data_IF_429905772820
#
_entry.id   IF_429905772820
#
_cell.length_a   1.000
_cell.length_b   1.000
_cell.length_c   1.000
_cell.angle_alpha   90.00
_cell.angle_beta   90.00
_cell.angle_gamma   90.00
#
_symmetry.space_group_name_H-M   'P 1'
#
loop_
_entity.id
_entity.type
_entity.pdbx_description
1 polymer ?
#
# COMPACT_ATOMS: atom_id res chain seq x y z
N UNK A 1 -34.39 -20.01 -2.11
CA UNK A 1 -34.96 -18.82 -3.37
C UNK A 1 -33.47 -17.90 -2.87
N UNK A 2 -32.41 -18.59 -3.60
CA UNK A 2 -31.15 -17.82 -3.64
C UNK A 2 -31.20 -16.20 -4.67
N UNK A 3 -31.27 -15.51 -4.02
CA UNK A 3 -30.95 -14.27 -4.58
C UNK A 3 -29.79 -13.97 -5.55
N UNK A 4 -29.54 -14.09 -6.81
CA UNK A 4 -28.75 -13.95 -7.27
C UNK A 4 -28.54 -12.18 -7.61
N UNK A 5 -27.44 -12.17 -7.52
CA UNK A 5 -26.82 -10.41 -7.16
C UNK A 5 -25.72 -10.28 -8.41
N UNK A 6 -26.83 -9.45 -9.75
CA UNK A 6 -26.24 -9.05 -10.78
C UNK A 6 -25.09 -8.34 -10.99
N UNK A 7 -24.49 -7.71 -9.90
CA UNK A 7 -23.02 -6.95 -9.56
C UNK A 7 -22.10 -8.14 -9.50
N UNK A 8 -22.05 -8.91 -8.66
CA UNK A 8 -20.90 -9.57 -9.09
C UNK A 8 -20.54 -10.23 -10.35
N UNK A 9 -21.61 -10.57 -11.11
CA UNK A 9 -21.20 -11.19 -12.37
C UNK A 9 -20.56 -10.34 -13.53
N UNK A 10 -20.64 -8.68 -13.13
CA UNK A 10 -20.31 -7.92 -13.80
C UNK A 10 -19.12 -7.32 -13.04
N UNK A 11 -18.27 -7.40 -12.22
CA UNK A 11 -17.31 -7.16 -11.48
C UNK A 11 -16.30 -8.09 -11.73
N UNK A 12 -16.94 -9.90 -12.36
CA UNK A 12 -15.89 -11.11 -12.89
C UNK A 12 -15.43 -10.71 -14.52
N UNK A 13 -16.93 -10.15 -15.40
CA UNK A 13 -16.87 -10.10 -16.60
C UNK A 13 -15.62 -9.02 -16.90
N UNK A 14 -15.29 -7.51 -16.04
CA UNK A 14 -14.42 -6.48 -16.68
C UNK A 14 -13.40 -6.94 -15.64
N UNK A 15 -12.52 -8.65 -14.50
CA UNK A 15 -11.59 -8.66 -14.56
C UNK A 15 -11.14 -9.47 -15.62
N UNK A 16 -11.92 -10.35 -16.28
CA UNK A 16 -11.98 -11.25 -17.28
C UNK A 16 -11.59 -10.47 -18.72
N UNK A 17 -11.98 -9.57 -19.24
CA UNK A 17 -12.03 -8.83 -20.44
C UNK A 17 -10.29 -7.75 -20.02
N UNK A 18 -10.10 -7.27 -18.67
CA UNK A 18 -8.66 -7.25 -18.46
C UNK A 18 -7.69 -7.86 -19.08
N UNK A 19 -7.36 -9.06 -18.48
CA UNK A 19 -6.86 -10.32 -18.44
C UNK A 19 -5.96 -10.49 -19.46
N UNK A 20 -7.22 -9.95 -20.59
CA UNK A 20 -7.19 -10.72 -22.17
C UNK A 20 -6.66 -9.74 -23.03
N UNK A 21 -7.03 -8.26 -22.77
CA UNK A 21 -6.00 -7.17 -23.54
C UNK A 21 -4.43 -7.31 -22.56
N UNK A 22 -4.20 -7.37 -21.24
CA UNK A 22 -2.90 -7.34 -20.60
C UNK A 22 -1.68 -8.58 -21.44
N UNK A 23 -2.31 -9.93 -21.95
CA UNK A 23 -1.50 -10.66 -22.64
C UNK A 23 -1.25 -10.39 -24.22
N UNK A 24 -1.88 -9.62 -24.43
CA UNK A 24 -1.36 -8.94 -26.20
C UNK A 24 -0.46 -8.20 -25.74
N UNK A 25 -0.38 -7.20 -24.75
CA UNK A 25 0.40 -5.89 -24.60
C UNK A 25 1.67 -6.55 -24.18
N UNK A 26 1.51 -7.44 -22.97
CA UNK A 26 2.84 -7.91 -22.41
C UNK A 26 3.57 -8.92 -23.91
N UNK A 27 3.13 -9.39 -24.69
CA UNK A 27 3.31 -10.33 -26.00
C UNK A 27 4.42 -8.78 -27.10
N UNK A 28 3.72 -8.00 -26.97
CA UNK A 28 4.09 -6.90 -28.04
C UNK A 28 5.44 -6.13 -27.03
N UNK A 29 5.24 -5.68 -25.83
CA UNK A 29 6.38 -5.16 -25.54
C UNK A 29 7.80 -6.12 -24.91
N UNK A 30 7.43 -7.48 -25.16
CA UNK A 30 8.88 -8.40 -24.92
C UNK A 30 9.08 -8.27 -26.89
N UNK A 31 8.56 -8.11 -27.85
CA UNK A 31 8.87 -8.51 -29.02
C UNK A 31 9.73 -6.92 -29.45
N UNK A 32 9.25 -5.84 -28.84
CA UNK A 32 10.02 -4.56 -28.96
C UNK A 32 11.08 -4.33 -28.21
N UNK A 33 11.03 -5.18 -26.63
CA UNK A 33 12.15 -4.97 -26.24
C UNK A 33 13.32 -6.12 -26.67
N UNK A 34 13.08 -7.14 -27.54
CA UNK A 34 14.12 -7.80 -28.23
C UNK A 34 15.02 -7.00 -29.93
N UNK A 35 14.13 -5.72 -29.98
CA UNK A 35 14.88 -5.07 -31.27
C UNK A 35 15.74 -4.17 -31.12
N UNK A 36 15.28 -3.40 -29.84
CA UNK A 36 15.88 -2.19 -29.05
C UNK A 36 17.24 -2.82 -28.23
N UNK A 37 17.14 -3.96 -28.17
CA UNK A 37 18.51 -4.14 -26.70
C UNK A 37 19.84 -4.22 -27.61
N UNK A 38 21.00 -3.46 -28.03
CA UNK A 38 21.50 -3.61 -28.74
C UNK A 38 23.08 -3.58 -27.78
N UNK A 39 22.75 -3.07 -26.46
CA UNK A 39 23.79 -2.89 -25.14
C UNK A 39 23.71 -3.90 -23.84
N UNK A 40 22.91 -5.03 -23.98
CA UNK A 40 22.70 -5.14 -23.05
C UNK A 40 23.34 -7.00 -23.12
N UNK A 41 23.92 -7.77 -22.06
CA UNK A 41 24.76 -9.21 -22.57
C UNK A 41 23.54 -9.80 -23.00
N UNK A 42 23.67 -10.69 -23.92
CA UNK A 42 22.51 -12.06 -23.75
C UNK A 42 22.23 -12.74 -22.54
N UNK A 43 22.78 -13.08 -21.73
CA UNK A 43 22.15 -13.56 -20.52
C UNK A 43 21.58 -12.50 -19.71
N UNK A 44 21.76 -11.23 -19.36
CA UNK A 44 21.29 -10.43 -18.40
C UNK A 44 19.14 -10.33 -19.36
N UNK A 45 19.88 -10.31 -20.94
CA UNK A 45 18.61 -9.66 -21.16
C UNK A 45 17.60 -11.01 -21.41
N UNK A 46 17.82 -12.08 -21.48
CA UNK A 46 17.20 -13.56 -21.53
C UNK A 46 16.53 -13.75 -20.39
N UNK A 47 17.58 -13.18 -19.26
CA UNK A 47 17.21 -13.87 -17.62
C UNK A 47 15.75 -12.75 -17.42
N UNK A 48 16.44 -11.47 -17.56
CA UNK A 48 15.40 -9.99 -17.21
C UNK A 48 13.84 -10.88 -17.89
N UNK A 49 14.10 -11.37 -19.28
CA UNK A 49 13.01 -11.35 -20.22
C UNK A 49 11.75 -12.72 -19.70
N UNK A 50 13.00 -13.46 -19.07
CA UNK A 50 11.96 -14.01 -18.29
C UNK A 50 11.40 -13.86 -17.10
N UNK A 51 12.36 -13.28 -16.31
CA UNK A 51 11.25 -12.68 -15.41
C UNK A 51 10.28 -11.87 -15.23
N UNK A 52 10.14 -11.41 -16.45
CA UNK A 52 9.43 -10.19 -16.96
C UNK A 52 7.75 -11.22 -17.25
N UNK A 53 8.25 -12.16 -17.98
CA UNK A 53 7.24 -13.43 -18.48
C UNK A 53 6.44 -13.85 -16.97
N UNK A 54 7.58 -14.21 -16.12
CA UNK A 54 7.31 -14.93 -14.66
C UNK A 54 6.10 -14.16 -13.63
N UNK A 55 6.63 -12.25 -13.79
CA UNK A 55 5.70 -11.60 -12.97
C UNK A 55 4.77 -11.15 -13.89
N UNK A 56 4.68 -11.23 -15.33
CA UNK A 56 2.78 -11.31 -15.59
C UNK A 56 2.01 -12.49 -15.35
N UNK A 57 2.74 -13.47 -15.91
CA UNK A 57 2.03 -14.71 -15.03
C UNK A 57 1.55 -15.04 -14.07
N UNK A 58 2.39 -14.80 -13.02
CA UNK A 58 2.18 -14.86 -11.79
C UNK A 58 2.34 -13.81 -10.83
N UNK A 59 1.24 -12.76 -10.80
CA UNK A 59 1.61 -11.02 -10.22
C UNK A 59 1.63 -11.22 -8.80
N UNK A 60 2.85 -10.97 -7.92
CA UNK A 60 3.04 -10.87 -6.81
C UNK A 60 2.39 -9.47 -5.91
N UNK A 61 1.14 -10.11 -5.15
CA UNK A 61 0.50 -8.68 -4.51
C UNK A 61 0.92 -7.72 -4.18
N UNK A 62 0.42 -6.39 -4.26
CA UNK A 62 1.34 -5.18 -3.87
C UNK A 62 2.39 -4.78 -4.85
N UNK A 63 2.45 -5.21 -5.49
CA UNK A 63 3.77 -5.25 -6.42
C UNK A 63 3.65 -5.02 -8.22
N UNK A 64 3.71 -4.17 -8.70
CA UNK A 64 3.62 -4.03 -10.29
C UNK A 64 5.12 -4.00 -10.80
N UNK A 65 5.68 -4.46 -12.31
CA UNK A 65 7.03 -3.64 -12.66
C UNK A 65 7.31 -3.93 -14.21
N UNK A 66 7.73 -3.23 -14.85
CA UNK A 66 7.69 -2.91 -16.38
C UNK A 66 9.44 -2.79 -16.50
N UNK A 67 9.49 -3.08 -17.76
CA UNK A 67 11.25 -2.76 -18.18
C UNK A 67 10.91 -1.96 -18.65
N UNK A 68 11.84 -0.65 -19.01
CA UNK A 68 11.83 0.42 -19.46
C UNK A 68 11.64 0.05 -21.05
N UNK A 69 10.98 0.31 -22.20
CA UNK A 69 11.22 -0.03 -23.86
C UNK A 69 12.47 -0.24 -24.23
N UNK A 70 13.23 1.08 -23.64
CA UNK A 70 14.21 1.48 -24.93
C UNK A 70 15.59 0.99 -24.19
N UNK A 71 15.27 0.10 -22.58
CA UNK A 71 16.78 -0.53 -22.24
C UNK A 71 16.07 -1.64 -20.66
N UNK A 72 16.37 -2.69 -21.15
CA UNK A 72 15.46 -3.99 -20.07
C UNK A 72 16.31 -3.97 -19.19
N UNK A 73 17.68 -3.32 -18.78
CA UNK A 73 18.13 -3.24 -17.73
C UNK A 73 17.96 -1.97 -16.78
N UNK A 74 17.06 -1.34 -17.09
CA UNK A 74 16.29 -0.71 -16.46
C UNK A 74 14.93 -0.79 -16.08
N UNK A 75 14.55 -1.50 -14.94
CA UNK A 75 12.89 -1.40 -14.47
C UNK A 75 12.10 -0.36 -13.72
N UNK A 76 10.94 -0.04 -13.93
CA UNK A 76 10.80 0.57 -13.42
C UNK A 76 9.36 -0.34 -12.28
N UNK A 77 9.30 0.31 -11.17
CA UNK A 77 8.21 -1.06 -10.12
C UNK A 77 7.25 0.24 -9.80
N UNK A 78 6.31 -0.13 -9.45
CA UNK A 78 5.34 0.21 -8.21
C UNK A 78 5.00 -0.61 -6.92
N UNK A 79 4.84 -0.47 -5.70
CA UNK A 79 4.78 -0.88 -4.34
C UNK A 79 3.73 -0.10 -4.15
N UNK A 80 2.34 -0.68 -4.07
CA UNK A 80 1.28 -0.53 -2.90
C UNK A 80 1.30 -0.69 -1.61
N UNK A 81 1.23 0.50 -0.75
CA UNK A 81 1.49 0.53 0.81
C UNK A 81 0.32 -0.73 1.06
N UNK A 82 0.63 -1.71 2.26
CA UNK A 82 0.20 -2.37 2.61
C UNK A 82 -0.61 -2.30 3.60
N UNK A 83 -1.80 -2.79 4.23
CA UNK A 83 -3.17 -2.54 4.55
C UNK A 83 -2.34 -2.39 6.50
N UNK A 84 -2.67 -1.87 7.31
CA UNK A 84 -2.79 -1.67 8.62
C UNK A 84 -0.89 -1.13 9.16
N UNK A 85 -0.44 -0.66 7.73
CA UNK A 85 0.94 0.04 7.75
C UNK A 85 0.96 1.75 7.73
N UNK A 86 1.92 2.64 8.03
CA UNK A 86 1.61 4.08 8.08
C UNK A 86 1.58 4.31 6.04
N UNK A 87 1.95 3.15 5.61
CA UNK A 87 1.95 3.38 3.98
C UNK A 87 0.78 2.90 3.48
N UNK A 88 -0.31 2.81 3.96
CA UNK A 88 -2.00 2.29 3.66
C UNK A 88 -2.17 2.87 2.43
N UNK A 89 -2.75 2.49 1.19
CA UNK A 89 -3.41 3.56 0.69
C UNK A 89 -2.41 4.39 -0.30
N UNK A 90 -1.17 4.15 -0.23
CA UNK A 90 0.07 5.03 -1.21
C UNK A 90 0.38 3.86 -2.22
N UNK A 91 0.96 4.51 -3.08
CA UNK A 91 1.49 4.55 -4.06
C UNK A 91 2.68 4.59 -4.51
N UNK A 92 3.59 3.84 -4.75
CA UNK A 92 5.30 3.99 -4.50
C UNK A 92 6.01 3.58 -5.84
N UNK A 93 6.42 4.39 -6.62
CA UNK A 93 7.40 4.31 -7.29
C UNK A 93 8.61 4.56 -7.17
N UNK A 94 9.33 3.45 -8.01
CA UNK A 94 10.81 3.46 -7.77
C UNK A 94 11.53 2.42 -9.40
N UNK A 95 12.83 2.27 -8.98
CA UNK A 95 13.33 2.47 -10.09
C UNK A 95 14.67 0.71 -9.76
N UNK A 96 14.88 -0.19 -10.41
CA UNK A 96 15.75 -1.28 -10.42
C UNK A 96 16.69 -0.59 -11.65
N UNK A 97 18.10 -0.59 -11.11
CA UNK A 97 18.95 -0.61 -12.45
C UNK A 97 20.07 -1.76 -12.11
N UNK A 98 19.84 -2.80 -13.25
CA UNK A 98 20.69 -4.16 -13.60
C UNK A 98 21.21 -4.11 -14.14
N UNK A 99 22.85 -4.61 -13.48
CA UNK A 99 24.36 -4.62 -13.99
C UNK A 99 23.84 -5.20 -15.21
N UNK A 100 25.26 -5.55 -16.06
CA UNK A 100 25.45 -5.77 -17.55
C UNK A 100 25.91 -7.56 -16.68
N UNK A 101 26.12 -7.66 -16.34
CA UNK A 101 26.66 -8.90 -14.81
C UNK A 101 25.10 -9.95 -14.76
N UNK A 102 23.96 -9.10 -14.49
CA UNK A 102 23.23 -9.76 -13.89
C UNK A 102 23.05 -11.30 -14.68
N UNK A 103 22.41 -12.41 -13.84
CA UNK A 103 21.92 -12.50 -12.33
C UNK A 103 22.97 -12.64 -11.42
N UNK A 104 24.63 -12.85 -12.07
CA UNK A 104 24.99 -12.73 -10.62
C UNK A 104 26.26 -11.62 -10.28
N UNK A 105 25.42 -10.42 -10.52
CA UNK A 105 25.74 -8.82 -9.47
C UNK A 105 24.57 -8.56 -9.40
N UNK A 106 24.25 -8.14 -7.84
CA UNK A 106 22.35 -7.36 -7.60
C UNK A 106 22.80 -6.23 -8.18
N UNK A 107 21.09 -5.44 -8.75
CA UNK A 107 20.76 -4.61 -9.02
C UNK A 107 21.20 -3.65 -7.40
N UNK A 108 21.16 -2.50 -8.45
CA UNK A 108 20.55 -0.83 -7.69
C UNK A 108 19.23 -0.80 -7.37
N UNK A 109 18.81 -0.22 -6.00
CA UNK A 109 17.40 -0.09 -6.07
C UNK A 109 17.15 1.66 -5.93
N UNK A 110 16.35 1.97 -6.07
CA UNK A 110 15.32 3.70 -6.21
C UNK A 110 14.74 3.87 -5.71
N UNK A 111 13.86 4.85 -4.85
CA UNK A 111 12.83 4.94 -4.85
C UNK A 111 12.71 6.41 -5.30
N UNK A 112 11.25 6.82 -6.10
CA UNK A 112 10.75 7.83 -6.51
C UNK A 112 10.04 9.18 -5.70
N UNK A 113 8.81 8.10 -5.29
CA UNK A 113 7.93 8.36 -4.76
C UNK A 113 8.58 8.77 -3.61
N UNK A 114 8.05 10.41 -2.69
CA UNK A 114 8.57 10.22 -1.31
C UNK A 114 7.59 9.68 -0.81
N UNK A 115 8.01 8.98 0.59
CA UNK A 115 7.46 8.16 1.26
C UNK A 115 7.77 7.83 2.76
N UNK A 116 8.65 8.97 3.42
CA UNK A 116 9.29 8.96 5.33
C UNK A 116 10.03 8.25 4.78
N UNK A 117 10.52 6.37 4.53
CA UNK A 117 11.49 5.68 4.98
C UNK A 117 12.67 5.55 4.14
N UNK A 118 12.43 5.99 3.02
CA UNK A 118 13.61 5.79 1.68
C UNK A 118 13.80 7.60 1.03
N UNK A 119 15.38 8.12 0.62
CA UNK A 119 15.36 8.79 0.25
C UNK A 119 15.12 9.20 -0.88
N UNK A 120 14.18 9.81 -1.68
CA UNK A 120 13.97 9.65 -3.09
C UNK A 120 15.28 9.61 -4.17
N UNK A 121 15.37 9.31 -5.07
CA UNK A 121 16.33 9.50 -6.48
C UNK A 121 17.83 8.88 -5.29
N UNK A 122 18.07 8.50 -4.40
CA UNK A 122 18.86 7.89 -4.01
C UNK A 122 19.22 6.29 -4.12
N UNK A 123 20.54 5.91 -4.02
CA UNK A 123 20.84 4.27 -4.48
C UNK A 123 20.69 3.69 -2.76
N UNK A 124 19.96 2.60 -2.62
CA UNK A 124 19.36 2.20 -1.35
C UNK A 124 20.42 1.38 -1.03
N UNK A 125 21.25 1.21 0.26
CA UNK A 125 21.59 0.25 0.57
C UNK A 125 20.99 -1.33 1.77
N UNK A 126 20.03 -2.23 1.05
CA UNK A 126 19.68 -2.83 1.51
C UNK A 126 20.71 -4.46 1.23
N UNK A 127 20.30 -5.38 1.67
CA UNK A 127 21.02 -7.19 1.72
C UNK A 127 20.78 -7.22 0.53
N UNK A 128 19.91 -6.76 -0.45
CA UNK A 128 19.39 -7.65 -1.60
C UNK A 128 19.98 -6.58 -2.87
N UNK A 129 20.83 -5.33 -2.94
CA UNK A 129 21.42 -4.76 -3.97
C UNK A 129 22.93 -5.09 -3.69
N UNK A 130 23.85 -4.00 -4.64
CA UNK A 130 24.90 -3.97 -5.51
C UNK A 130 25.76 -3.53 -3.95
N UNK A 131 25.32 -3.09 -2.95
CA UNK A 131 26.54 -2.60 -1.81
C UNK A 131 26.47 -4.31 -1.05
N UNK A 132 25.76 -5.10 -0.90
CA UNK A 132 25.91 -6.54 -0.65
C UNK A 132 26.03 -7.70 -1.61
N UNK A 133 27.05 -7.47 -2.74
CA UNK A 133 26.98 -8.69 -3.28
C UNK A 133 27.53 -9.49 -2.51
N UNK A 134 28.40 -10.20 -1.72
CA UNK A 134 28.60 -11.51 -0.78
C UNK A 134 27.14 -12.17 -0.21
N UNK A 135 26.27 -11.65 -0.30
CA UNK A 135 24.60 -11.75 -0.11
C UNK A 135 24.02 -11.98 -0.74
N UNK A 136 24.07 -11.49 -1.96
CA UNK A 136 23.40 -11.93 -3.40
C UNK A 136 23.13 -13.31 -3.59
N UNK A 137 21.90 -13.45 -4.46
CA UNK A 137 21.37 -15.04 -4.73
C UNK A 137 21.24 -14.68 -5.68
N UNK A 138 22.21 -15.70 -7.19
CA UNK A 138 21.95 -14.94 -8.60
C UNK A 138 20.31 -15.62 -8.94
N UNK A 139 19.51 -16.96 -7.93
CA UNK A 139 18.06 -17.51 -8.23
C UNK A 139 17.52 -16.35 -8.01
N UNK A 140 17.26 -15.06 -7.47
CA UNK A 140 16.67 -14.19 -7.02
C UNK A 140 15.90 -13.33 -8.30
N UNK A 141 14.44 -13.66 -8.37
CA UNK A 141 14.10 -13.16 -9.48
C UNK A 141 13.20 -11.50 -9.35
N UNK A 142 13.05 -10.77 -10.22
CA UNK A 142 12.30 -9.25 -10.06
C UNK A 142 11.70 -9.26 -9.03
N UNK A 143 10.76 -10.23 -9.05
CA UNK A 143 9.73 -10.66 -7.77
C UNK A 143 10.18 -10.73 -6.44
N UNK A 144 10.85 -11.96 -6.25
CA UNK A 144 11.78 -11.76 -4.84
C UNK A 144 12.40 -10.65 -4.46
N UNK A 145 13.56 -9.81 -5.43
CA UNK A 145 13.82 -8.97 -4.69
C UNK A 145 12.54 -7.49 -4.29
N UNK A 146 11.52 -7.24 -5.58
CA UNK A 146 10.65 -6.27 -4.51
C UNK A 146 9.92 -7.22 -3.72
N UNK A 147 9.76 -8.19 -3.42
CA UNK A 147 8.75 -8.37 -2.06
C UNK A 147 10.12 -8.19 -0.97
N UNK A 148 11.16 -8.55 -1.13
CA UNK A 148 12.18 -8.19 -0.32
C UNK A 148 12.13 -6.72 0.04
N UNK A 149 12.06 -5.45 -1.19
CA UNK A 149 12.46 -4.23 -0.62
C UNK A 149 10.61 -3.91 0.20
N UNK A 150 9.77 -4.35 -0.42
CA UNK A 150 8.55 -4.47 0.13
C UNK A 150 8.66 -4.68 2.19
N UNK A 151 9.38 -5.64 1.94
CA UNK A 151 10.04 -5.77 3.24
C UNK A 151 10.46 -4.84 4.18
N UNK A 152 11.68 -4.47 3.47
CA UNK A 152 12.39 -3.45 4.05
C UNK A 152 11.56 -1.88 4.45
N UNK A 153 10.72 -1.77 3.58
CA UNK A 153 9.85 -0.38 3.29
C UNK A 153 9.02 -0.65 4.72
N UNK A 154 8.65 -1.44 5.47
CA UNK A 154 7.45 -1.18 6.64
C UNK A 154 8.45 -1.64 8.12
N UNK A 155 9.93 -2.46 7.66
CA UNK A 155 11.06 -2.34 8.81
C UNK A 155 11.49 -0.95 9.35
N UNK A 156 11.71 -0.95 10.62
CA UNK A 156 12.23 0.31 11.30
C UNK A 156 13.34 0.72 11.24
N UNK A 157 14.37 -0.72 11.24
CA UNK A 157 16.15 -0.30 10.89
C UNK A 157 16.56 0.68 10.15
N UNK A 158 17.95 1.26 10.50
CA UNK A 158 18.22 2.64 10.07
C UNK A 158 19.18 1.21 8.88
N UNK A 159 19.36 2.17 7.47
CA UNK A 159 20.28 1.81 6.77
C UNK A 159 20.48 2.77 5.46
N UNK A 160 21.55 3.29 4.84
CA UNK A 160 22.19 3.95 4.04
C UNK A 160 21.36 4.32 3.15
N UNK A 161 20.67 5.66 3.05
CA UNK A 161 19.58 6.08 1.91
C UNK A 161 18.21 6.17 2.81
N UNK A 162 17.84 5.69 3.96
CA UNK A 162 16.50 5.54 4.99
C UNK A 162 16.87 6.86 5.36
N UNK A 163 15.31 7.46 5.84
CA UNK A 163 14.96 8.99 6.64
C UNK A 163 14.04 8.12 7.33
N UNK A 164 14.21 8.69 9.10
CA UNK A 164 13.21 8.60 9.89
C UNK A 164 12.40 9.77 9.62
N UNK A 165 10.78 9.13 10.16
CA UNK A 165 9.98 10.25 9.95
C UNK A 165 8.67 9.40 10.60
N UNK A 166 7.84 10.57 11.59
CA UNK A 166 7.09 10.00 12.15
C UNK A 166 5.29 8.88 11.40
N UNK A 167 4.73 8.80 11.74
CA UNK A 167 3.97 7.46 11.30
C UNK A 167 2.96 8.63 10.49
N UNK A 168 2.07 9.74 10.83
CA UNK A 168 1.92 10.69 10.61
C UNK A 168 2.53 11.18 9.36
N UNK A 169 3.46 12.08 9.18
CA UNK A 169 4.44 12.40 7.63
C UNK A 169 4.15 11.25 6.72
N UNK A 170 4.40 9.96 7.07
CA UNK A 170 4.27 8.29 6.29
C UNK A 170 2.89 8.27 5.39
N UNK A 171 1.84 8.74 6.50
CA UNK A 171 0.20 8.79 6.04
C UNK A 171 -0.11 9.84 5.23
N UNK A 172 0.48 10.84 5.56
CA UNK A 172 0.46 12.18 4.60
C UNK A 172 0.73 11.69 2.99
N UNK A 173 2.45 11.24 3.08
CA UNK A 173 3.36 11.11 2.03
C UNK A 173 2.35 9.97 1.09
N UNK A 174 1.42 8.75 1.87
CA UNK A 174 0.74 8.25 0.95
C UNK A 174 -0.46 8.52 0.60
N UNK A 175 -1.05 9.44 1.07
CA UNK A 175 -1.97 10.41 0.12
C UNK A 175 -1.17 11.04 -1.05
N UNK A 176 -0.85 11.92 -0.59
CA UNK A 176 0.15 12.74 -1.76
C UNK A 176 0.62 11.97 -3.12
N UNK A 177 1.52 10.69 -2.72
CA UNK A 177 1.73 9.92 -3.36
C UNK A 177 0.71 9.35 -5.03
N UNK A 178 -0.81 9.71 -4.86
CA UNK A 178 -1.12 9.11 -5.92
C UNK A 178 -1.32 10.50 -7.11
N UNK A 179 -1.61 11.86 -6.44
CA UNK A 179 -0.87 13.18 -7.57
C UNK A 179 0.29 13.04 -7.58
N UNK A 180 1.21 13.17 -6.87
CA UNK A 180 2.74 13.05 -7.33
C UNK A 180 3.10 11.97 -8.58
N UNK A 181 2.74 10.64 -8.71
CA UNK A 181 2.80 9.78 -9.42
C UNK A 181 2.03 10.10 -10.94
N UNK A 182 1.18 10.58 -11.04
CA UNK A 182 0.11 10.77 -12.56
C UNK A 182 1.23 12.02 -12.90
N UNK A 183 2.16 12.98 -11.85
CA UNK A 183 2.73 13.91 -12.75
C UNK A 183 4.18 13.55 -13.71
N UNK A 184 4.56 12.10 -13.70
CA UNK A 184 5.50 11.34 -13.89
C UNK A 184 4.85 10.58 -15.38
N UNK A 185 5.48 11.35 -16.20
CA UNK A 185 5.31 10.88 -17.38
C UNK A 185 5.74 9.45 -17.91
N UNK A 186 6.72 8.89 -17.14
CA UNK A 186 7.29 7.61 -17.45
C UNK A 186 6.35 6.65 -16.66
N UNK A 187 5.92 6.82 -15.27
CA UNK A 187 5.28 6.63 -14.54
C UNK A 187 3.83 6.09 -15.08
N UNK A 188 3.01 7.34 -16.04
CA UNK A 188 1.77 7.48 -17.13
C UNK A 188 1.87 6.20 -18.50
N UNK A 189 3.21 6.09 -18.88
CA UNK A 189 3.40 5.16 -20.01
C UNK A 189 3.52 3.87 -19.31
N UNK A 190 3.86 3.49 -18.26
CA UNK A 190 4.80 1.63 -18.04
C UNK A 190 3.55 1.19 -16.75
N UNK A 191 2.76 2.47 -16.18
CA UNK A 191 1.87 1.74 -15.78
C UNK A 191 0.69 2.52 -15.91
N UNK A 192 -0.57 2.39 -17.16
CA UNK A 192 -2.00 3.24 -17.66
C UNK A 192 -2.72 2.28 -16.46
N UNK A 193 -3.09 1.51 -16.29
CA UNK A 193 -4.45 0.99 -15.65
C UNK A 193 -3.94 1.39 -13.92
N UNK A 194 -3.01 1.14 -13.37
CA UNK A 194 -2.83 2.04 -12.52
C UNK A 194 -3.07 3.96 -12.32
N UNK A 195 -2.72 4.24 -13.17
CA UNK A 195 -2.98 5.20 -13.73
C UNK A 195 -4.69 5.66 -13.57
N UNK A 196 -5.48 4.76 -14.47
CA UNK A 196 -7.07 4.93 -14.47
C UNK A 196 -7.76 4.57 -12.56
N UNK A 197 -6.91 3.68 -12.08
CA UNK A 197 -7.13 3.22 -10.88
C UNK A 197 -6.83 4.04 -10.10
N UNK A 198 -5.90 5.18 -10.05
CA UNK A 198 -5.69 6.72 -9.40
C UNK A 198 -6.60 7.82 -9.57
N UNK A 199 -6.98 8.28 -10.66
CA UNK A 199 -7.70 8.43 -11.31
C UNK A 199 -9.01 8.69 -10.56
N UNK A 200 -9.39 7.36 -10.70
CA UNK A 200 -10.97 6.76 -10.07
C UNK A 200 -10.61 7.23 -8.71
N UNK A 201 -9.93 7.22 -7.77
CA UNK A 201 -9.86 6.88 -6.56
C UNK A 201 -10.02 8.16 -6.39
N UNK A 202 -9.65 9.27 -7.23
CA UNK A 202 -9.29 11.09 -6.63
C UNK A 202 -11.17 11.56 -6.84
N UNK A 203 -11.58 11.26 -8.32
CA UNK A 203 -13.16 11.50 -8.57
C UNK A 203 -13.91 11.12 -7.21
N UNK A 204 -13.94 9.78 -6.83
CA UNK A 204 -14.41 9.00 -5.79
C UNK A 204 -14.51 9.99 -4.57
N UNK A 205 -12.94 10.28 -3.72
CA UNK A 205 -12.85 11.75 -2.99
C UNK A 205 -13.33 12.90 -2.95
N UNK A 206 -13.15 12.90 -4.61
CA UNK A 206 -13.76 14.95 -4.49
C UNK A 206 -15.68 14.43 -4.19
N UNK A 207 -15.84 13.51 -4.94
CA UNK A 207 -17.79 13.14 -5.24
C UNK A 207 -17.74 12.93 -3.60
N UNK A 208 -17.18 12.57 -2.90
CA UNK A 208 -17.52 11.66 -1.27
C UNK A 208 -17.73 13.30 -0.50
N UNK A 209 -16.54 14.25 -0.90
CA UNK A 209 -16.51 15.18 -0.02
C UNK A 209 -17.08 16.43 -0.06
N UNK A 210 -17.56 16.18 -1.65
CA UNK A 210 -18.75 17.48 -2.28
C UNK A 210 -20.20 17.41 -1.25
N UNK A 211 -20.46 15.96 -1.23
CA UNK A 211 -21.60 15.28 -0.61
C UNK A 211 -21.70 15.90 0.88
N UNK A 212 -20.33 15.58 1.57
CA UNK A 212 -20.01 15.78 2.90
C UNK A 212 -20.44 17.65 2.93
N UNK A 213 -20.19 18.18 2.27
CA UNK A 213 -20.29 19.65 2.13
C UNK A 213 -21.70 20.21 1.97
N UNK A 214 -22.85 19.10 1.15
CA UNK A 214 -23.81 19.35 1.06
C UNK A 214 -24.96 19.31 1.77
N UNK A 215 -24.24 18.13 2.92
CA UNK A 215 -25.18 18.41 3.75
C UNK A 215 -25.52 19.14 4.74
N UNK A 216 -26.60 19.67 5.22
CA UNK A 216 -26.90 20.30 6.50
C UNK A 216 -26.49 20.06 7.27
N UNK A 217 -25.43 21.09 8.60
CA UNK A 217 -25.59 20.64 9.29
C UNK A 217 -26.76 20.98 10.41
N UNK A 218 -27.32 19.56 11.27
CA UNK A 218 -28.56 19.82 11.95
C UNK A 218 -28.69 21.35 12.61
N UNK A 219 -29.31 22.11 12.61
CA UNK A 219 -29.70 23.31 13.69
C UNK A 219 -29.70 23.01 14.78
N UNK A 220 -28.53 23.26 15.63
CA UNK A 220 -28.56 23.61 17.02
C UNK A 220 -29.10 24.48 17.29
N UNK A 221 -30.72 24.31 17.57
CA UNK A 221 -31.07 25.02 18.16
C UNK A 221 -30.85 26.07 19.75
N UNK A 222 -30.63 27.10 19.90
CA UNK A 222 -30.69 27.58 21.32
C UNK A 222 -31.24 27.59 21.89
N UNK A 223 -31.35 27.09 22.84
CA UNK A 223 -32.17 26.95 24.06
C UNK A 223 -32.32 28.19 24.67
N UNK A 224 -32.78 29.19 23.94
CA UNK A 224 -33.07 30.19 24.85
C UNK A 224 -34.12 30.45 26.02
N UNK A 225 -33.99 30.16 27.29
CA UNK A 225 -34.73 30.77 28.32
C UNK A 225 -34.02 30.41 29.60
N UNK A 226 -33.32 31.30 30.52
CA UNK A 226 -33.65 31.25 31.92
C UNK A 226 -32.83 32.64 32.15
N UNK A 227 -33.86 33.90 32.45
CA UNK A 227 -33.47 35.26 33.12
C UNK A 227 -33.32 34.97 33.97
N UNK A 228 -32.06 35.64 35.02
CA UNK A 228 -31.89 36.72 35.49
C UNK A 228 -31.85 36.11 37.47
N UNK A 229 -30.82 36.17 37.89
CA UNK A 229 -30.74 36.86 38.96
C UNK A 229 -29.00 37.30 39.73
N UNK A 230 -29.00 38.32 39.54
CA UNK A 230 -27.40 38.83 40.45
C UNK A 230 -28.01 39.42 42.16
N UNK A 231 -27.45 39.20 43.14
CA UNK A 231 -26.41 39.83 42.84
C UNK A 231 -25.11 39.59 44.32
N UNK A 232 -24.19 39.90 43.82
CA UNK A 232 -22.38 40.28 44.42
C UNK A 232 -22.07 39.70 45.90
N UNK A 233 -20.61 39.69 45.70
CA UNK A 233 -20.10 39.98 46.83
C UNK A 233 -18.94 39.04 47.07
N UNK A 234 -17.42 39.65 46.77
CA UNK A 234 -16.08 39.23 47.32
C UNK A 234 -15.59 38.12 47.91
N UNK A 235 -14.54 38.12 47.33
CA UNK A 235 -13.22 37.68 47.91
C UNK A 235 -12.13 36.38 47.86
N UNK A 236 -11.24 36.37 47.96
CA UNK A 236 -10.14 35.53 47.51
C UNK A 236 -9.94 34.19 47.36
N UNK A 237 -8.48 34.46 47.19
CA UNK A 237 -7.69 33.42 46.15
C UNK A 237 -7.38 32.82 47.39
N UNK A 238 -7.06 31.37 47.25
CA UNK A 238 -5.43 30.81 47.20
C UNK A 238 -5.73 29.45 45.90
N UNK A 239 -4.65 28.68 46.19
CA UNK A 239 -3.80 28.40 45.01
C UNK A 239 -4.52 26.76 44.29
N UNK A 240 -3.36 26.26 43.68
CA UNK A 240 -3.75 25.21 42.64
C UNK A 240 -4.05 23.54 42.87
N UNK A 241 -4.35 22.72 42.92
CA UNK A 241 -4.62 21.36 43.42
C UNK A 241 -5.10 20.97 42.10
N UNK A 242 -4.39 19.45 41.87
CA UNK A 242 -4.83 18.87 40.95
C UNK A 242 -6.42 17.81 40.94
N UNK A 243 -6.77 17.92 39.84
CA UNK A 243 -7.95 16.81 39.65
C UNK A 243 -8.26 16.87 38.39
N UNK A 244 -8.05 15.31 37.74
CA UNK A 244 -8.82 13.94 37.87
C UNK A 244 -9.67 14.07 36.33
N UNK A 245 -9.75 14.13 34.95
CA UNK A 245 -11.22 14.15 34.60
C UNK A 245 -12.19 12.92 34.64
N UNK A 246 -13.60 13.10 34.59
CA UNK A 246 -14.26 12.28 34.51
C UNK A 246 -14.82 11.91 33.58
N UNK A 247 -14.31 10.61 32.93
CA UNK A 247 -14.85 9.66 32.05
C UNK A 247 -16.77 9.20 32.34
N UNK A 248 -17.40 9.90 32.07
CA UNK A 248 -18.54 8.62 32.36
C UNK A 248 -18.94 8.14 31.15
N UNK A 249 -18.00 6.95 30.72
CA UNK A 249 -18.40 5.45 29.38
C UNK A 249 -19.45 4.71 29.85
N UNK A 250 -20.55 5.21 29.41
CA UNK A 250 -21.82 4.26 29.64
C UNK A 250 -21.30 3.07 30.14
N UNK A 251 -22.11 2.30 31.11
CA UNK A 251 -21.72 0.85 31.61
C UNK A 251 -22.72 -0.29 30.45
N UNK A 252 -23.40 0.27 29.57
CA UNK A 252 -24.07 -0.65 28.88
C UNK A 252 -23.07 -1.27 27.42
N UNK A 253 -22.26 -0.25 26.58
CA UNK A 253 -21.27 -0.31 26.08
C UNK A 253 -19.94 -1.82 26.55
N UNK A 254 -19.48 -1.40 27.46
CA UNK A 254 -18.59 -2.32 28.05
C UNK A 254 -19.16 -4.00 27.81
N UNK A 255 -20.12 -4.17 28.56
CA UNK A 255 -21.32 -5.35 28.97
C UNK A 255 -21.17 -6.04 27.42
N UNK A 256 -21.72 -5.40 26.16
CA UNK A 256 -22.18 -5.98 25.12
C UNK A 256 -20.54 -6.09 24.38
N UNK A 257 -19.57 -6.03 24.50
CA UNK A 257 -18.40 -5.42 23.67
C UNK A 257 -18.30 -7.20 24.55
N UNK A 258 -17.92 -7.42 25.32
CA UNK A 258 -17.17 -8.30 26.21
C UNK A 258 -18.50 -9.97 26.31
N UNK A 259 -19.33 -9.48 25.94
CA UNK A 259 -20.54 -11.18 25.83
C UNK A 259 -19.16 -11.36 24.34
N UNK A 260 -19.03 -10.63 22.81
CA UNK A 260 -18.95 -10.40 22.01
C UNK A 260 -17.58 -11.50 21.41
N UNK A 261 -16.78 -11.30 22.99
CA UNK A 261 -15.41 -12.04 22.91
C UNK A 261 -15.48 -12.83 23.30
N UNK A 262 -16.48 -13.25 24.77
CA UNK A 262 -16.45 -14.48 25.44
C UNK A 262 -17.50 -15.55 24.41
N UNK A 263 -18.09 -14.73 23.44
CA UNK A 263 -19.21 -16.13 22.37
C UNK A 263 -17.85 -16.41 21.27
N UNK A 264 -17.16 -15.65 21.01
CA UNK A 264 -15.93 -15.30 19.83
C UNK A 264 -15.41 -16.53 20.62
N UNK A 265 -14.46 -17.05 21.67
CA UNK A 265 -13.83 -17.36 22.24
C UNK A 265 -14.84 -18.87 22.14
N UNK A 266 -15.79 -19.24 22.68
CA UNK A 266 -16.33 -20.50 23.01
C UNK A 266 -16.62 -21.07 21.51
N UNK A 267 -16.82 -20.44 20.76
CA UNK A 267 -17.21 -20.94 18.90
C UNK A 267 -16.10 -21.16 18.63
N UNK A 268 -15.02 -20.49 18.59
CA UNK A 268 -13.60 -20.91 18.14
C UNK A 268 -13.03 -22.15 18.89
N UNK A 269 -12.82 -22.10 20.34
CA UNK A 269 -13.00 -23.25 21.13
C UNK A 269 -13.86 -24.82 20.69
N UNK A 270 -14.88 -24.86 20.43
CA UNK A 270 -16.11 -25.47 19.67
C UNK A 270 -15.65 -25.99 18.69
N UNK A 271 -14.59 -25.15 17.59
CA UNK A 271 -14.20 -25.53 16.08
C UNK A 271 -12.86 -26.48 16.55
N UNK A 272 -11.77 -26.15 17.50
CA UNK A 272 -11.08 -26.64 17.67
C UNK A 272 -11.12 -27.69 18.38
N UNK A 273 -12.10 -27.85 18.95
CA UNK A 273 -12.44 -29.33 19.87
C UNK A 273 -13.26 -30.27 18.47
N UNK A 274 -13.78 -29.44 17.63
CA UNK A 274 -14.70 -30.34 16.25
C UNK A 274 -13.43 -31.22 15.65
N UNK A 275 -12.53 -30.26 15.20
CA UNK A 275 -11.41 -30.07 14.28
C UNK A 275 -10.26 -31.46 15.01
N UNK A 276 -9.86 -31.41 16.29
CA UNK A 276 -8.69 -32.27 16.89
C UNK A 276 -9.84 -33.83 17.25
N UNK A 277 -11.06 -33.29 17.07
CA UNK A 277 -11.73 -35.12 16.82
C UNK A 277 -11.99 -35.67 15.91
N UNK A 278 -12.50 -34.96 14.80
CA UNK A 278 -11.87 -35.44 13.17
C UNK A 278 -10.65 -36.03 13.29
N UNK A 279 -9.56 -35.19 13.35
CA UNK A 279 -8.20 -35.83 13.15
C UNK A 279 -7.90 -37.13 14.01
N UNK A 280 -8.73 -37.34 15.48
CA UNK A 280 -8.42 -38.61 16.17
C UNK A 280 -9.09 -39.38 15.68
N UNK A 281 -10.38 -39.30 14.50
CA UNK A 281 -11.03 -40.82 14.26
C UNK A 281 -10.42 -41.05 13.02
N UNK A 282 -9.19 -41.11 12.20
CA UNK A 282 -8.63 -41.34 11.17
C UNK A 282 -7.34 -42.03 11.75
#
# INVERSE_FOLDING_TARGET
MASHNPEKLKRRSIHFRHSFRHSFASLAAVKEMSSSNKRAPATATQRLKQDYLRIKKDPVPYICAEPLPSNILEWHYLVRGPEKTPYEGGYYHGKLMFPREFPFKPPSIYMITPNGRFKCNTRLCLSITDFHPDTWNPAWSVSTILTGLLSFMVEKGPTLGSVETSDFTKRQLASQSLTFNIKDKVFCELFPDVVDEIKQKQRFQEELSSLSQALPLPDVVPDSEAQNRRPAQNGHMPPPDHQQGNRNHGLLGGALANLFVIVGFAAFAYTVKYVLRSIAQE
#
